data_IF_128177150258
#
_entry.id   IF_128177150258
#
_cell.length_a   1.000
_cell.length_b   1.000
_cell.length_c   1.000
_cell.angle_alpha   90.00
_cell.angle_beta   90.00
_cell.angle_gamma   90.00
#
_symmetry.space_group_name_H-M   'P 1'
#
loop_
_entity.id
_entity.type
_entity.pdbx_description
1 polymer ?
#
# COMPACT_ATOMS: atom_id res chain seq x y z
N UNK A 1 -14.03 -16.37 18.72
CA UNK A 1 -14.06 -15.15 18.61
C UNK A 1 -12.60 -14.86 17.91
N UNK A 2 -12.64 -14.16 16.84
CA UNK A 2 -11.51 -13.71 16.19
C UNK A 2 -10.72 -12.98 17.48
N UNK A 3 -9.32 -12.94 17.49
CA UNK A 3 -8.26 -12.16 18.69
C UNK A 3 -8.04 -11.08 17.64
N UNK A 4 -8.57 -9.98 18.42
CA UNK A 4 -8.09 -8.14 17.82
C UNK A 4 -6.36 -8.13 17.53
N UNK A 5 -6.08 -7.87 17.25
CA UNK A 5 -4.62 -7.68 17.21
C UNK A 5 -4.52 -6.09 17.13
N UNK A 6 -3.50 -5.11 18.02
CA UNK A 6 -2.93 -4.06 17.96
C UNK A 6 -2.37 -4.00 16.80
N UNK A 7 -2.21 -2.80 16.45
CA UNK A 7 -1.09 -2.41 15.31
C UNK A 7 0.63 -2.58 15.53
N UNK A 8 0.79 -2.38 17.20
CA UNK A 8 2.09 -2.93 17.72
C UNK A 8 1.94 -4.40 17.59
N UNK A 9 1.43 -5.60 18.07
CA UNK A 9 1.40 -6.17 18.26
C UNK A 9 1.44 -7.28 16.52
N UNK A 10 0.70 -6.39 15.38
CA UNK A 10 1.04 -6.37 14.25
C UNK A 10 2.17 -6.07 13.54
N UNK A 11 2.90 -4.73 13.82
CA UNK A 11 4.31 -4.52 13.55
C UNK A 11 5.15 -5.51 14.33
N UNK A 12 5.14 -6.20 15.00
CA UNK A 12 6.09 -7.19 15.98
C UNK A 12 5.84 -8.55 14.85
N UNK A 13 4.95 -8.62 14.82
CA UNK A 13 4.54 -9.74 13.97
C UNK A 13 5.17 -9.63 12.43
N UNK A 14 5.26 -8.44 12.05
CA UNK A 14 5.70 -8.61 10.58
C UNK A 14 6.98 -8.59 10.86
N UNK A 15 7.72 -7.93 11.61
CA UNK A 15 9.31 -8.13 11.81
C UNK A 15 9.77 -9.03 12.14
N UNK A 16 9.21 -10.46 12.07
CA UNK A 16 9.26 -11.76 12.52
C UNK A 16 8.89 -12.86 11.46
N UNK A 17 8.26 -11.99 10.17
CA UNK A 17 8.00 -13.02 8.45
C UNK A 17 9.59 -13.34 8.68
N UNK A 18 9.54 -14.18 6.93
CA UNK A 18 10.81 -14.12 6.28
C UNK A 18 10.43 -12.82 5.25
N UNK A 19 12.36 -13.07 5.14
CA UNK A 19 12.12 -11.44 4.01
C UNK A 19 11.61 -12.31 2.55
N UNK A 20 11.05 -11.44 1.62
CA UNK A 20 9.98 -11.90 0.38
C UNK A 20 10.74 -11.04 -0.54
N UNK A 21 11.52 -10.13 -0.24
CA UNK A 21 11.89 -9.21 -1.93
C UNK A 21 13.84 -9.61 -1.08
N UNK A 22 14.66 -10.10 -1.41
CA UNK A 22 16.02 -10.58 -1.29
C UNK A 22 15.87 -10.11 0.29
N UNK A 23 16.61 -9.30 0.83
CA UNK A 23 16.75 -9.10 2.71
C UNK A 23 15.52 -8.65 2.79
N UNK A 24 14.47 -7.88 2.24
CA UNK A 24 13.52 -6.67 3.07
C UNK A 24 12.49 -8.02 2.93
N UNK A 25 11.37 -7.65 3.94
CA UNK A 25 10.23 -7.96 3.83
C UNK A 25 9.52 -6.98 3.29
N UNK A 26 9.12 -7.02 2.46
CA UNK A 26 7.85 -6.16 1.54
C UNK A 26 6.52 -6.51 2.05
N UNK A 27 6.11 -5.34 2.58
CA UNK A 27 4.11 -5.54 3.45
C UNK A 27 3.45 -4.35 2.48
N UNK A 28 2.85 -4.83 1.54
CA UNK A 28 1.76 -4.07 1.03
C UNK A 28 0.63 -3.52 2.17
N UNK A 29 0.07 -2.71 1.84
CA UNK A 29 -0.75 -1.64 2.36
C UNK A 29 -2.53 -1.53 1.21
N UNK A 30 -2.79 -2.09 0.99
CA UNK A 30 -3.75 -1.55 0.07
C UNK A 30 -5.41 -1.58 0.73
N UNK A 31 -6.10 -1.20 -0.31
CA UNK A 31 -7.77 -0.61 -0.07
C UNK A 31 -8.21 0.87 -0.74
N UNK A 32 -9.31 1.28 -1.00
CA UNK A 32 -9.69 2.03 -1.97
C UNK A 32 -9.16 3.53 -1.52
N UNK A 33 -9.08 4.19 -2.73
CA UNK A 33 -8.66 5.89 -2.36
C UNK A 33 -9.78 5.96 -1.50
N UNK A 34 -8.88 7.40 -0.55
CA UNK A 34 -9.72 7.68 0.48
C UNK A 34 -10.32 7.33 1.64
N UNK A 35 -9.59 5.49 1.56
CA UNK A 35 -9.78 5.03 2.85
C UNK A 35 -8.65 4.85 4.04
N UNK A 36 -7.82 5.60 4.01
CA UNK A 36 -6.89 6.41 4.65
C UNK A 36 -5.75 5.07 4.95
N UNK A 37 -5.64 4.64 3.34
CA UNK A 37 -4.00 3.55 3.89
C UNK A 37 -2.81 4.63 4.17
N UNK A 38 -2.53 5.61 3.62
CA UNK A 38 -1.32 6.27 4.20
C UNK A 38 -1.16 6.58 5.57
N UNK A 39 -2.45 6.96 6.17
CA UNK A 39 -2.63 7.18 7.35
C UNK A 39 -2.30 5.97 8.19
N UNK A 40 -2.52 4.62 7.84
CA UNK A 40 -2.87 3.67 8.55
C UNK A 40 -0.83 3.14 8.01
N UNK A 41 -0.65 2.95 6.98
CA UNK A 41 1.15 2.96 6.57
C UNK A 41 2.27 3.65 7.31
N UNK A 42 1.61 5.12 7.72
CA UNK A 42 2.76 6.30 8.60
C UNK A 42 2.51 5.92 9.73
N UNK A 43 1.27 5.27 10.68
CA UNK A 43 1.38 4.63 11.83
C UNK A 43 2.20 3.26 11.94
N UNK A 44 2.27 2.75 11.17
CA UNK A 44 2.68 1.01 11.14
C UNK A 44 4.20 1.02 10.69
N UNK A 45 4.68 2.43 10.06
CA UNK A 45 5.77 2.88 9.80
C UNK A 45 6.35 3.14 11.19
N UNK A 46 5.53 3.95 12.21
CA UNK A 46 6.31 4.34 13.57
C UNK A 46 6.48 3.39 14.44
N UNK A 47 5.74 2.07 14.70
CA UNK A 47 5.45 0.98 15.36
C UNK A 47 6.23 0.05 14.39
N UNK A 48 6.82 0.19 13.61
CA UNK A 48 7.90 -0.65 12.77
C UNK A 48 9.15 -0.03 13.32
N UNK A 49 9.91 1.47 14.06
CA UNK A 49 10.61 1.70 14.46
C UNK A 49 11.37 2.52 13.15
N UNK A 50 10.04 3.14 12.37
CA UNK A 50 10.46 4.24 11.08
C UNK A 50 10.79 3.43 9.70
N UNK A 51 10.25 2.03 9.83
CA UNK A 51 10.10 1.46 8.23
C UNK A 51 9.99 2.48 7.01
N UNK A 52 10.76 2.79 6.17
CA UNK A 52 10.18 3.04 5.16
C UNK A 52 9.32 2.89 4.24
N UNK A 53 8.12 4.33 3.94
CA UNK A 53 7.08 4.27 2.99
C UNK A 53 7.37 4.12 1.62
N UNK A 54 6.80 3.17 0.26
CA UNK A 54 6.81 3.70 -0.70
C UNK A 54 5.01 4.17 -1.45
N UNK A 55 5.20 4.86 -1.76
CA UNK A 55 3.54 5.74 -1.87
C UNK A 55 3.56 5.25 -3.61
N UNK A 56 2.76 4.30 -3.81
CA UNK A 56 2.19 4.46 -5.35
C UNK A 56 2.03 4.94 -6.42
N UNK A 57 1.58 6.33 -5.45
CA UNK A 57 0.76 7.64 -6.19
C UNK A 57 2.14 8.31 -6.42
N UNK A 58 3.28 8.13 -6.01
CA UNK A 58 4.49 8.23 -7.01
C UNK A 58 4.90 7.85 -8.28
N UNK A 59 4.65 6.37 -8.79
CA UNK A 59 5.46 6.26 -9.53
C UNK A 59 4.13 5.99 -10.57
N UNK A 60 2.48 6.16 -10.21
CA UNK A 60 1.40 6.11 -11.28
C UNK A 60 1.78 7.76 -11.70
N UNK A 61 0.97 7.62 -13.01
CA UNK A 61 0.68 8.90 -13.41
C UNK A 61 -0.54 9.40 -14.27
N UNK A 62 -1.11 10.57 -15.08
CA UNK A 62 -2.19 10.81 -15.73
C UNK A 62 -2.40 9.98 -16.53
N UNK A 63 -1.75 9.26 -17.36
CA UNK A 63 -1.77 8.71 -18.96
C UNK A 63 -1.92 7.14 -18.24
N UNK A 64 -1.30 6.82 -17.37
CA UNK A 64 -1.18 5.53 -16.56
C UNK A 64 -1.54 5.04 -14.98
N UNK A 65 -2.36 5.29 -14.68
CA UNK A 65 -3.01 5.51 -12.81
C UNK A 65 -2.79 3.92 -12.69
N UNK A 66 -2.44 3.01 -13.64
CA UNK A 66 -2.42 1.57 -13.03
C UNK A 66 -1.32 0.79 -14.12
N UNK A 67 -0.42 1.90 -14.74
CA UNK A 67 0.59 1.11 -15.45
C UNK A 67 1.69 1.23 -15.43
N UNK A 68 2.20 1.43 -13.92
CA UNK A 68 3.53 1.70 -12.74
C UNK A 68 4.23 0.68 -12.35
N UNK A 69 3.59 -0.83 -12.79
CA UNK A 69 4.27 -2.12 -12.57
C UNK A 69 5.76 -2.38 -12.95
N UNK A 70 5.92 -2.11 -14.54
CA UNK A 70 7.60 -2.02 -14.51
C UNK A 70 8.49 -0.85 -14.40
N UNK A 71 7.97 0.39 -14.20
CA UNK A 71 8.66 1.27 -13.03
C UNK A 71 8.92 0.88 -11.64
N UNK A 72 7.87 0.49 -10.86
CA UNK A 72 7.91 -0.13 -9.60
C UNK A 72 9.37 -1.30 -9.50
N UNK A 73 9.25 -2.68 -10.78
CA UNK A 73 10.11 -3.62 -10.80
C UNK A 73 11.43 -3.56 -10.84
N UNK A 74 11.82 -2.71 -12.12
CA UNK A 74 13.32 -1.88 -11.97
C UNK A 74 13.62 -0.91 -11.08
N UNK A 75 13.20 0.33 -10.86
CA UNK A 75 13.61 1.08 -10.06
C UNK A 75 13.55 0.97 -8.34
N UNK A 76 11.88 0.04 -7.96
CA UNK A 76 12.36 -0.27 -6.84
C UNK A 76 12.45 -1.50 -6.49
N UNK A 77 11.84 -2.75 -6.68
CA UNK A 77 12.02 -4.28 -6.48
C UNK A 77 13.35 -4.70 -6.84
N UNK A 78 14.22 -4.27 -8.16
CA UNK A 78 15.05 -5.02 -8.26
C UNK A 78 16.60 -4.50 -7.02
N UNK A 79 16.53 -3.20 -6.84
CA UNK A 79 17.46 -2.85 -5.73
C UNK A 79 17.25 -3.36 -4.32
N UNK A 80 16.05 -3.18 -4.03
CA UNK A 80 15.38 -3.73 -2.58
C UNK A 80 16.38 -5.30 -2.73
N UNK A 81 15.59 -6.34 -3.72
CA UNK A 81 16.00 -7.57 -4.36
C UNK A 81 17.36 -7.85 -3.60
N UNK A 82 18.55 -6.95 -3.97
CA UNK A 82 19.83 -6.91 -3.96
C UNK A 82 20.17 -6.56 -2.68
N UNK A 83 19.32 -5.93 -1.35
CA UNK A 83 19.67 -5.46 -0.38
C UNK A 83 20.06 -4.06 -0.40
N UNK A 84 19.92 -3.19 -1.83
CA UNK A 84 20.66 -1.77 -2.24
C UNK A 84 19.22 -0.80 -2.01
N UNK A 85 19.65 0.55 -1.73
CA UNK A 85 18.89 1.62 -1.71
C UNK A 85 18.39 2.01 -3.12
N UNK A 86 16.81 1.69 -3.01
CA UNK A 86 16.12 2.57 -4.30
C UNK A 86 16.12 3.29 -4.92
N UNK A 87 16.47 3.82 -5.72
CA UNK A 87 16.37 5.33 -6.61
C UNK A 87 15.05 5.18 -7.77
N UNK A 88 14.50 6.21 -7.26
CA UNK A 88 12.32 5.85 -8.24
C UNK A 88 12.05 7.65 -8.61
N UNK A 89 11.92 7.69 -9.77
CA UNK A 89 11.58 9.08 -10.14
C UNK A 89 10.19 9.33 -9.83
N UNK A 90 9.48 10.59 -9.39
CA UNK A 90 8.41 10.94 -8.56
C UNK A 90 7.98 11.87 -9.21
N UNK A 91 5.94 11.45 -9.74
CA UNK A 91 5.05 11.82 -10.39
C UNK A 91 4.70 13.33 -9.62
N UNK A 92 5.09 14.48 -10.06
CA UNK A 92 3.84 15.61 -9.83
C UNK A 92 2.71 15.57 -10.43
N UNK A 93 1.60 15.28 -9.69
CA UNK A 93 0.41 15.53 -10.49
C UNK A 93 -0.21 16.95 -10.36
N UNK A 94 0.68 17.51 -10.40
CA UNK A 94 -0.20 19.23 -10.64
C UNK A 94 0.41 19.75 -11.83
N UNK A 95 1.71 19.31 -12.01
CA UNK A 95 2.75 19.47 -13.30
C UNK A 95 2.15 18.51 -14.55
N UNK A 96 2.20 17.50 -14.25
CA UNK A 96 1.85 16.14 -15.25
C UNK A 96 3.06 15.65 -15.63
N UNK A 97 3.57 15.32 -14.67
CA UNK A 97 5.23 14.97 -15.25
C UNK A 97 5.75 14.05 -13.74
N UNK A 98 6.90 13.28 -14.53
CA UNK A 98 7.75 12.97 -13.52
C UNK A 98 8.79 14.32 -13.18
N UNK A 99 9.09 15.24 -12.23
CA UNK A 99 9.65 15.88 -11.93
C UNK A 99 11.20 16.35 -10.98
N UNK A 100 11.02 14.70 -10.13
CA UNK A 100 11.85 14.48 -9.06
C UNK A 100 12.40 13.28 -8.63
N UNK A 101 13.68 12.98 -8.18
CA UNK A 101 13.74 11.53 -7.34
C UNK A 101 13.81 11.17 -6.01
N UNK A 102 13.17 10.38 -5.67
CA UNK A 102 12.81 9.96 -4.34
C UNK A 102 13.70 8.39 -3.90
N UNK A 103 14.61 8.45 -2.94
CA UNK A 103 15.43 7.35 -2.16
C UNK A 103 14.93 6.65 -1.89
N UNK A 104 14.58 5.31 -1.38
CA UNK A 104 13.86 4.38 -0.68
C UNK A 104 15.01 3.32 -0.27
N UNK A 105 16.03 3.52 0.69
CA UNK A 105 17.10 2.69 1.56
C UNK A 105 15.92 1.03 1.48
N UNK A 106 16.52 0.13 1.71
CA UNK A 106 16.87 -1.13 1.43
C UNK A 106 16.58 -1.09 3.50
N UNK A 107 15.54 -1.93 4.33
CA UNK A 107 15.22 -2.11 5.51
C UNK A 107 15.04 -3.16 5.53
N UNK A 108 14.57 -3.95 7.01
CA UNK A 108 14.32 -4.78 7.41
C UNK A 108 13.05 -5.50 7.20
N UNK A 109 12.19 -3.94 6.83
CA UNK A 109 10.77 -4.22 6.84
C UNK A 109 10.66 -2.72 5.42
N UNK A 110 9.81 -3.08 4.50
CA UNK A 110 9.86 -1.89 3.92
C UNK A 110 7.87 -1.91 3.56
N UNK A 111 7.36 -0.77 3.40
CA UNK A 111 6.00 -0.75 3.24
C UNK A 111 5.57 -0.53 2.07
N UNK A 112 4.84 -0.81 1.58
CA UNK A 112 4.41 -0.15 0.05
C UNK A 112 2.69 0.46 0.10
N UNK A 113 2.49 1.70 -0.11
CA UNK A 113 1.30 1.67 0.09
C UNK A 113 0.47 2.29 -0.91
N UNK A 114 -1.08 2.08 -1.61
CA UNK A 114 -1.38 2.72 -2.51
C UNK A 114 -2.28 1.40 -3.06
N UNK A 115 -3.15 2.45 -4.36
CA UNK A 115 -4.43 1.11 -4.86
C UNK A 115 -3.80 0.53 -6.01
N UNK A 116 -3.50 -0.93 -5.12
CA UNK A 116 -2.70 -1.96 -5.64
C UNK A 116 -1.91 -2.05 -5.30
N UNK A 117 -1.53 -1.83 -4.32
CA UNK A 117 0.03 -2.17 -3.70
C UNK A 117 -0.63 -4.00 -2.98
N UNK A 118 -1.95 -4.37 -3.75
CA UNK A 118 -2.30 -5.79 -3.17
C UNK A 118 -2.13 -6.63 -4.62
N UNK A 119 -2.14 -5.98 -5.73
CA UNK A 119 -1.90 -6.63 -7.46
C UNK A 119 -1.11 -7.80 -7.11
N UNK A 120 -1.82 -8.76 -8.45
CA UNK A 120 -1.24 -10.36 -8.72
C UNK A 120 -0.01 -10.18 -9.29
N UNK A 121 0.91 -8.83 -9.86
CA UNK A 121 1.87 -8.93 -10.16
C UNK A 121 2.90 -8.46 -8.95
N UNK A 122 2.33 -7.92 -7.68
CA UNK A 122 3.02 -7.55 -6.19
C UNK A 122 3.49 -8.78 -5.17
N UNK A 123 2.16 -9.87 -5.48
CA UNK A 123 1.97 -10.54 -4.60
C UNK A 123 3.25 -11.60 -4.16
N UNK A 124 3.61 -11.59 -5.18
CA UNK A 124 5.28 -12.76 -5.41
C UNK A 124 6.52 -11.86 -4.26
N UNK A 125 6.34 -10.60 -4.31
CA UNK A 125 7.39 -10.40 -3.82
C UNK A 125 6.96 -9.53 -2.12
N UNK A 126 5.43 -10.19 -1.80
CA UNK A 126 5.60 -9.35 -0.53
C UNK A 126 5.38 -10.51 0.94
N UNK A 127 5.68 -10.16 1.79
CA UNK A 127 5.74 -10.73 2.90
C UNK A 127 4.01 -10.56 3.39
N UNK A 128 3.54 -9.73 3.13
CA UNK A 128 2.44 -9.47 3.88
C UNK A 128 1.56 -8.56 2.87
N UNK A 129 0.25 -8.89 3.26
CA UNK A 129 -0.43 -7.57 2.32
C UNK A 129 -1.95 -7.70 3.36
N UNK A 130 -2.10 -6.28 3.64
CA UNK A 130 -2.68 -5.81 4.77
C UNK A 130 -3.68 -5.05 3.37
N UNK A 131 -5.27 -5.22 3.73
CA UNK A 131 -6.06 -4.45 3.09
C UNK A 131 -6.86 -3.46 4.52
N UNK A 132 -7.01 -2.14 3.83
CA UNK A 132 -7.57 -1.25 5.18
C UNK A 132 -9.03 -1.38 5.01
N UNK A 133 -9.59 -2.20 5.27
CA UNK A 133 -10.63 -2.43 5.67
C UNK A 133 -12.26 -1.07 5.41
N UNK A 134 -12.57 -0.40 4.40
CA UNK A 134 -13.68 0.40 4.80
C UNK A 134 -14.72 0.33 3.18
N UNK A 135 -15.85 0.75 3.08
CA UNK A 135 -16.35 0.09 2.07
C UNK A 135 -16.27 1.12 1.01
N UNK A 136 -16.43 0.72 -0.13
CA UNK A 136 -15.84 1.51 -1.51
C UNK A 136 -16.44 3.27 -1.43
N UNK A 137 -18.27 2.87 -1.34
CA UNK A 137 -18.98 4.30 -1.39
C UNK A 137 -17.87 5.24 -0.05
N UNK A 138 -18.14 5.07 1.01
CA UNK A 138 -17.56 5.17 2.13
C UNK A 138 -16.23 5.73 1.47
N UNK A 139 -15.21 5.34 1.49
CA UNK A 139 -13.92 5.48 1.03
C UNK A 139 -13.83 7.00 -0.04
N UNK A 140 -14.96 6.77 -1.00
CA UNK A 140 -14.94 7.52 -1.87
C UNK A 140 -14.97 8.98 -1.46
N UNK A 141 -16.30 8.82 -0.85
CA UNK A 141 -16.97 10.20 -0.07
C UNK A 141 -16.13 10.58 0.97
N UNK A 142 -14.95 10.11 1.91
CA UNK A 142 -14.03 10.32 2.10
C UNK A 142 -13.18 11.30 1.71
N UNK A 143 -12.34 10.81 0.51
CA UNK A 143 -11.50 11.15 -0.14
C UNK A 143 -12.14 12.48 -1.22
N UNK A 144 -13.18 12.59 -1.54
CA UNK A 144 -13.74 13.58 -2.45
C UNK A 144 -14.46 14.74 -1.38
N UNK A 145 -14.58 14.46 0.09
CA UNK A 145 -14.53 15.75 0.81
C UNK A 145 -13.59 16.32 0.94
N UNK A 146 -12.70 15.42 1.56
CA UNK A 146 -10.78 15.67 1.56
C UNK A 146 -10.20 16.48 0.47
N UNK A 147 -10.44 15.89 -0.56
CA UNK A 147 -9.81 16.54 -1.61
C UNK A 147 -10.45 17.94 -2.55
N UNK A 148 -11.93 18.27 -1.87
CA UNK A 148 -13.21 19.45 -2.17
C UNK A 148 -13.28 19.15 -3.52
N UNK A 149 -13.78 20.17 -4.22
CA UNK A 149 -14.40 20.34 -5.32
C UNK A 149 -13.53 20.71 -6.61
N UNK A 150 -11.95 21.46 -6.49
CA UNK A 150 -11.17 21.65 -7.16
C UNK A 150 -10.47 20.34 -7.81
N UNK A 151 -10.70 19.36 -7.29
CA UNK A 151 -10.31 17.83 -7.93
C UNK A 151 -11.51 17.00 -8.35
N UNK A 152 -12.58 17.46 -8.50
CA UNK A 152 -13.99 16.44 -9.13
C UNK A 152 -13.89 15.85 -10.16
N UNK A 153 -13.17 16.86 -11.42
CA UNK A 153 -12.78 16.08 -12.73
C UNK A 153 -11.48 14.86 -12.38
N UNK A 154 -10.71 15.07 -11.43
CA UNK A 154 -9.73 13.77 -10.93
C UNK A 154 -10.65 13.04 -10.16
N UNK A 155 -11.27 12.97 -9.61
CA UNK A 155 -12.55 11.72 -9.21
C UNK A 155 -13.12 11.10 -10.05
N UNK A 156 -13.46 11.88 -11.07
CA UNK A 156 -14.97 11.49 -11.99
C UNK A 156 -13.90 10.32 -13.03
N UNK A 157 -12.92 10.91 -13.25
CA UNK A 157 -11.61 9.61 -13.98
C UNK A 157 -11.27 8.49 -13.07
N UNK A 158 -10.63 8.66 -11.23
CA UNK A 158 -10.64 7.82 -10.99
C UNK A 158 -11.24 6.89 -10.37
N UNK A 159 -12.33 6.87 -10.19
CA UNK A 159 -13.31 6.00 -9.83
C UNK A 159 -13.78 4.84 -10.60
N UNK A 160 -13.85 5.23 -12.11
CA UNK A 160 -14.00 3.87 -12.91
C UNK A 160 -12.62 3.17 -12.80
N UNK A 161 -12.07 4.03 -12.92
CA UNK A 161 -10.15 3.29 -13.48
C UNK A 161 -9.87 2.38 -12.12
N UNK A 162 -10.34 2.57 -11.06
CA UNK A 162 -9.98 2.03 -9.32
C UNK A 162 -10.79 0.98 -9.61
N UNK A 163 -11.98 0.99 -10.04
CA UNK A 163 -13.43 0.11 -10.00
C UNK A 163 -12.98 -0.81 -10.66
N UNK A 164 -12.78 -0.80 -12.35
CA UNK A 164 -11.87 -1.59 -13.10
C UNK A 164 -10.92 -2.16 -12.88
N UNK A 165 -9.72 -1.53 -12.09
CA UNK A 165 -8.96 -1.91 -10.95
C UNK A 165 -9.14 -3.44 -11.08
N UNK A 166 -9.78 -3.31 -9.37
CA UNK A 166 -10.23 -3.95 -8.46
C UNK A 166 -11.69 -5.30 -9.19
N UNK A 167 -12.00 -4.71 -10.33
CA UNK A 167 -12.56 -6.09 -10.93
C UNK A 167 -11.87 -7.13 -11.91
N UNK A 168 -10.83 -6.40 -12.43
CA UNK A 168 -9.82 -7.44 -12.72
C UNK A 168 -8.73 -7.90 -11.53
N UNK A 169 -8.20 -7.31 -11.08
CA UNK A 169 -7.56 -8.26 -10.04
C UNK A 169 -7.49 -7.41 -8.28
N UNK A 170 -8.63 -8.29 -7.97
CA UNK A 170 -9.09 -7.67 -6.92
C UNK A 170 -8.01 -8.32 -5.11
N UNK A 171 -7.98 -7.26 -5.20
CA UNK A 171 -6.46 -7.26 -3.59
C UNK A 171 -7.19 -8.15 -2.77
N UNK A 172 -8.39 -7.60 -1.81
CA UNK A 172 -8.67 -8.09 -0.67
C UNK A 172 -8.90 -9.48 -0.58
N UNK A 173 -9.03 -10.27 -1.61
CA UNK A 173 -9.33 -11.63 -1.17
C UNK A 173 -8.03 -12.14 -0.91
N UNK A 174 -7.07 -11.99 -0.99
CA UNK A 174 -5.33 -12.26 -1.34
C UNK A 174 -4.95 -11.62 -0.12
N UNK A 175 -5.66 -10.71 0.63
CA UNK A 175 -5.14 -10.48 2.30
C UNK A 175 -4.65 -10.68 3.02
N UNK A 176 -3.96 -10.99 3.84
CA UNK A 176 -3.57 -11.85 5.10
C UNK A 176 -4.22 -11.25 6.33
N UNK A 177 -3.97 -9.90 6.52
CA UNK A 177 -5.21 -8.90 7.17
C UNK A 177 -6.02 -8.09 6.82
N UNK A 178 -7.54 -7.85 7.75
CA UNK A 178 -7.92 -6.68 7.26
C UNK A 178 -8.05 -5.71 8.51
N UNK A 179 -7.98 -4.31 8.19
CA UNK A 179 -7.30 -3.27 9.31
C UNK A 179 -8.68 -2.26 9.07
N UNK A 180 -9.01 -2.64 10.06
CA UNK A 180 -10.18 -1.22 10.37
C UNK A 180 -9.86 -0.45 11.16
N UNK A 181 -10.53 0.87 11.11
CA UNK A 181 -10.68 2.02 12.26
C UNK A 181 -11.30 2.22 13.29
N UNK A 182 -11.32 1.87 14.39
CA UNK A 182 -12.12 1.74 15.48
C UNK A 182 -12.36 3.15 16.28
N UNK A 183 -12.77 2.89 17.32
CA UNK A 183 -12.99 5.02 18.14
C UNK A 183 -11.85 4.77 19.16
N UNK A 184 -10.40 5.32 18.12
CA UNK A 184 -9.02 5.99 18.42
C UNK A 184 -8.12 4.43 18.11
N UNK A 185 -8.43 3.64 17.92
CA UNK A 185 -7.52 2.71 17.20
C UNK A 185 -7.32 1.78 16.26
N UNK A 186 -6.32 0.91 15.53
CA UNK A 186 -6.75 0.23 14.69
C UNK A 186 -7.07 -1.23 15.01
N UNK A 187 -7.82 -1.98 14.55
CA UNK A 187 -8.22 -3.35 14.55
C UNK A 187 -7.95 -4.08 13.58
N UNK A 188 -7.09 -5.44 14.00
CA UNK A 188 -6.24 -6.65 13.13
C UNK A 188 -7.27 -7.18 12.88
N UNK A 189 -8.02 -7.73 11.87
CA UNK A 189 -8.52 -8.94 11.87
C UNK A 189 -7.81 -10.49 10.64
N UNK A 190 -7.77 -11.47 10.72
CA UNK A 190 -7.30 -12.85 9.77
C UNK A 190 -8.31 -12.27 8.63
N UNK A 191 -7.15 -11.81 7.17
CA UNK A 191 -7.86 -11.82 6.15
C UNK A 191 -8.21 -13.09 5.54
N UNK A 192 -8.69 -13.16 3.62
CA UNK A 192 -9.63 -13.77 3.56
C UNK A 192 -8.38 -14.97 3.40
N UNK A 193 -7.06 -14.20 2.76
CA UNK A 193 -5.87 -15.32 2.31
C UNK A 193 -5.15 -16.33 3.71
N UNK A 194 -5.87 -16.03 5.08
CA UNK A 194 -5.44 -15.95 6.13
C UNK A 194 -4.39 -15.51 6.81
N UNK A 195 -3.96 -15.25 8.14
CA UNK A 195 -2.44 -14.34 9.07
C UNK A 195 -1.72 -15.25 8.22
N UNK A 196 -0.59 -14.43 8.52
CA UNK A 196 0.93 -15.16 8.17
C UNK A 196 1.43 -15.19 9.57
N UNK A 197 2.44 -16.10 9.51
CA UNK A 197 3.32 -16.08 11.21
C UNK A 197 4.30 -16.53 10.60
N UNK A 198 4.97 -15.51 11.96
CA UNK A 198 6.95 -16.05 11.60
C UNK A 198 6.88 -17.19 11.94
N UNK A 199 8.34 -17.73 11.71
CA UNK A 199 8.86 -19.67 11.77
C UNK A 199 8.55 -19.18 13.87
#
# INVERSE_FOLDING_TARGET
>A
MPVLLSLEALAARLSTLPPSCGPVRLVGVDGYAGSGKSALAARLAAELGGAPVLHLDDLASHPALFGWTGRLDRQVLEPLRRGETARYEVYDWNRGAYTSEALLPAAPVVLVEGVGAGRRALRPSLACLLWRELPRGEAWRRGRRRDGTAQAEFWDRWMPAERAHFARDPSRPSANFLVREGHRTYEVLPGPAGPVYGP
#
